data_IF_422308605459
#
_entry.id   IF_422308605459
#
_cell.length_a   1.000
_cell.length_b   1.000
_cell.length_c   1.000
_cell.angle_alpha   90.00
_cell.angle_beta   90.00
_cell.angle_gamma   90.00
#
_symmetry.space_group_name_H-M   'P 1'
#
loop_
_entity.id
_entity.type
_entity.pdbx_description
1 polymer ?
#
# COMPACT_ATOMS: atom_id res chain seq x y z
N UNK A 1 54.52 27.18 9.10
CA UNK A 1 53.43 26.37 9.64
C UNK A 1 52.89 26.73 11.45
N UNK A 2 51.82 27.42 11.23
CA UNK A 2 51.05 27.89 12.85
C UNK A 2 51.33 26.69 13.68
N UNK A 3 52.22 27.28 14.70
CA UNK A 3 52.11 26.50 15.96
C UNK A 3 50.85 27.31 16.86
N UNK A 4 49.90 26.59 16.60
CA UNK A 4 48.88 26.86 17.84
C UNK A 4 48.71 26.35 19.26
N UNK A 5 48.63 26.79 20.12
CA UNK A 5 48.81 27.13 21.46
C UNK A 5 47.29 25.76 22.06
N UNK A 6 47.49 25.39 22.90
CA UNK A 6 45.98 24.55 23.56
C UNK A 6 45.43 25.64 23.70
N UNK A 7 45.36 27.18 24.30
CA UNK A 7 44.41 28.14 24.21
C UNK A 7 43.40 28.23 23.04
N UNK A 8 44.57 28.91 22.17
CA UNK A 8 44.20 29.23 20.71
C UNK A 8 43.35 27.70 19.72
N UNK A 9 43.73 26.44 20.43
CA UNK A 9 42.75 25.77 19.38
C UNK A 9 41.87 25.43 20.35
N UNK A 10 41.50 25.65 21.36
CA UNK A 10 39.85 25.33 22.08
C UNK A 10 39.07 26.56 21.93
N UNK A 11 39.58 28.17 21.67
CA UNK A 11 38.67 28.43 21.40
C UNK A 11 38.16 28.66 19.53
N UNK A 12 39.28 28.00 18.84
CA UNK A 12 38.74 27.47 17.56
C UNK A 12 37.49 26.47 17.07
N UNK A 13 37.91 25.80 18.18
CA UNK A 13 36.93 24.51 18.81
C UNK A 13 35.50 24.93 19.63
N UNK A 14 35.15 26.05 20.07
CA UNK A 14 34.55 27.01 20.36
C UNK A 14 33.84 26.11 22.50
N UNK A 15 35.53 25.87 22.64
CA UNK A 15 34.91 24.94 23.79
C UNK A 15 36.52 25.47 25.10
N UNK A 16 36.14 25.29 26.10
CA UNK A 16 37.24 25.62 27.39
C UNK A 16 38.17 24.92 27.35
N UNK A 17 39.26 25.55 27.79
CA UNK A 17 41.10 24.80 27.39
C UNK A 17 40.94 23.99 28.24
N UNK A 18 40.42 24.01 29.51
CA UNK A 18 40.44 22.94 30.72
C UNK A 18 39.85 22.22 30.02
N UNK A 19 38.64 21.81 29.64
CA UNK A 19 38.16 20.50 29.15
C UNK A 19 38.79 19.92 27.48
N UNK A 20 39.73 20.76 26.89
CA UNK A 20 40.08 20.46 26.10
C UNK A 20 41.49 19.67 26.88
N UNK A 21 41.92 20.45 27.85
CA UNK A 21 43.60 19.51 28.57
C UNK A 21 42.90 18.17 28.49
N UNK A 22 41.71 17.85 29.46
CA UNK A 22 41.07 16.76 30.30
C UNK A 22 41.25 15.65 29.30
N UNK A 23 40.50 16.09 27.82
CA UNK A 23 40.79 15.35 26.11
C UNK A 23 42.06 14.80 25.57
N UNK A 24 42.80 15.83 25.91
CA UNK A 24 44.03 15.42 25.42
C UNK A 24 45.23 14.15 26.29
N UNK A 25 44.29 14.80 27.84
CA UNK A 25 45.47 13.82 28.65
C UNK A 25 44.29 12.20 28.50
N UNK A 26 43.46 12.40 28.46
CA UNK A 26 42.42 10.77 28.03
C UNK A 26 43.06 10.28 26.72
N UNK A 27 43.28 11.03 26.06
CA UNK A 27 43.94 11.02 24.13
C UNK A 27 45.54 10.14 24.46
N UNK A 28 46.27 10.54 26.06
CA UNK A 28 47.44 10.21 26.16
C UNK A 28 48.38 11.28 25.36
N UNK A 29 47.64 12.55 25.55
CA UNK A 29 48.71 13.63 25.48
C UNK A 29 49.19 14.48 26.45
N UNK A 30 50.01 14.12 27.05
CA UNK A 30 50.59 15.17 28.23
C UNK A 30 50.83 16.48 28.08
N UNK A 31 50.04 16.98 27.91
CA UNK A 31 50.19 18.62 28.04
C UNK A 31 49.47 18.78 29.57
N UNK A 32 49.57 20.25 30.13
CA UNK A 32 49.41 20.37 31.44
C UNK A 32 49.00 21.82 31.43
N UNK A 33 49.51 22.71 30.66
CA UNK A 33 49.62 24.51 30.68
C UNK A 33 48.69 24.69 29.72
N UNK A 34 47.40 25.55 29.59
CA UNK A 34 46.87 26.03 28.40
C UNK A 34 47.69 26.95 27.42
N UNK A 35 49.01 26.95 27.57
CA UNK A 35 50.08 27.68 27.29
C UNK A 35 51.07 26.95 25.99
N UNK A 36 50.41 25.43 26.09
CA UNK A 36 51.93 24.53 25.64
C UNK A 36 51.32 24.48 23.81
N UNK A 37 52.33 23.94 22.97
CA UNK A 37 52.65 23.82 22.05
C UNK A 37 51.68 22.79 21.93
N UNK A 38 50.55 22.64 20.76
CA UNK A 38 49.83 21.85 20.02
C UNK A 38 50.30 20.73 19.13
N UNK A 39 51.00 19.95 18.69
CA UNK A 39 51.67 19.42 17.13
C UNK A 39 50.42 18.27 16.78
N UNK A 40 51.13 18.49 15.36
CA UNK A 40 49.81 17.49 13.90
C UNK A 40 49.39 16.25 15.14
N UNK A 41 50.78 15.49 15.39
CA UNK A 41 49.65 14.39 16.24
C UNK A 41 49.75 13.81 17.21
N UNK A 42 49.28 14.85 18.10
CA UNK A 42 48.57 15.41 19.57
C UNK A 42 47.29 15.54 18.59
N UNK A 43 47.19 16.80 18.06
CA UNK A 43 45.34 17.04 16.88
C UNK A 43 44.92 15.17 16.68
N UNK A 44 45.94 14.32 15.77
CA UNK A 44 45.30 13.44 15.58
C UNK A 44 45.11 12.60 16.48
N UNK A 45 45.99 11.82 17.53
CA UNK A 45 45.52 11.19 19.36
C UNK A 45 44.34 11.53 19.38
N UNK A 46 43.79 12.84 19.75
CA UNK A 46 43.10 13.45 20.08
C UNK A 46 41.78 13.34 19.27
N UNK A 47 41.58 13.19 18.01
CA UNK A 47 40.66 12.57 16.95
C UNK A 47 40.22 10.90 17.08
N UNK A 48 41.13 10.66 17.04
CA UNK A 48 41.17 9.20 17.47
C UNK A 48 40.45 8.74 18.64
N UNK A 49 40.78 9.02 19.33
CA UNK A 49 40.28 9.24 21.30
C UNK A 49 38.55 9.67 21.16
N UNK A 50 38.22 10.67 20.21
CA UNK A 50 36.82 11.18 20.23
C UNK A 50 36.49 9.96 19.08
N UNK A 51 37.16 9.52 17.71
CA UNK A 51 36.20 8.64 17.38
C UNK A 51 35.87 7.40 18.10
N UNK A 52 36.93 6.57 18.28
CA UNK A 52 36.63 5.55 19.82
C UNK A 52 35.49 5.49 20.77
N UNK A 53 35.29 7.03 21.31
CA UNK A 53 34.87 6.86 22.55
C UNK A 53 32.96 7.21 22.18
N UNK A 54 32.86 7.54 20.91
CA UNK A 54 31.85 8.26 19.84
C UNK A 54 31.26 6.98 19.61
N UNK A 55 31.75 6.16 19.22
CA UNK A 55 31.61 4.55 18.64
C UNK A 55 31.35 4.82 16.79
N UNK A 56 32.69 5.96 16.86
CA UNK A 56 32.80 6.04 15.39
C UNK A 56 34.20 5.62 15.26
N UNK A 57 34.66 4.04 16.33
CA UNK A 57 35.69 3.27 16.01
C UNK A 57 35.21 2.90 14.74
N UNK A 58 36.14 2.86 13.69
CA UNK A 58 35.77 2.33 12.22
C UNK A 58 37.18 1.20 12.72
N UNK A 59 35.71 -0.09 12.23
CA UNK A 59 35.37 -1.25 11.33
C UNK A 59 34.19 -1.96 12.05
N UNK A 60 34.20 -2.49 12.97
CA UNK A 60 33.18 -3.18 13.41
C UNK A 60 31.56 -2.66 13.23
N UNK A 61 31.27 -1.64 13.49
CA UNK A 61 30.15 -0.72 13.59
C UNK A 61 29.30 -0.84 11.87
N UNK A 62 30.48 -0.27 11.49
CA UNK A 62 30.64 0.37 9.71
C UNK A 62 30.02 -0.95 8.92
N UNK A 63 30.35 -2.46 9.29
CA UNK A 63 30.27 -3.35 8.89
C UNK A 63 28.81 -3.60 8.94
N UNK A 64 28.01 -3.19 9.71
CA UNK A 64 26.36 -3.98 10.20
C UNK A 64 25.70 -2.14 10.18
N UNK A 65 24.78 -2.45 9.03
CA UNK A 65 23.90 -1.27 9.46
C UNK A 65 22.32 -1.67 9.34
N UNK A 66 21.76 -1.22 10.30
CA UNK A 66 20.31 -2.22 10.33
C UNK A 66 19.41 -0.40 10.13
N UNK A 67 18.69 -1.12 8.82
CA UNK A 67 17.37 -0.48 8.16
C UNK A 67 16.29 -0.79 8.83
N UNK A 68 15.71 0.33 9.57
CA UNK A 68 14.51 -0.09 10.12
C UNK A 68 12.81 0.29 9.45
N UNK A 69 11.95 -0.38 8.78
CA UNK A 69 10.67 0.22 7.80
C UNK A 69 9.60 0.09 8.74
N UNK A 70 8.83 0.95 9.31
CA UNK A 70 7.75 1.01 9.14
C UNK A 70 6.52 0.52 7.81
N UNK A 71 5.68 -0.14 8.02
CA UNK A 71 4.72 -0.36 7.18
C UNK A 71 3.44 -0.43 8.04
N UNK A 72 2.70 0.77 7.38
CA UNK A 72 1.32 0.89 8.16
C UNK A 72 0.49 0.43 7.59
N UNK A 73 -0.45 -0.58 7.68
CA UNK A 73 -2.01 -1.15 6.89
C UNK A 73 -2.89 -1.13 7.66
N UNK A 74 -4.10 -1.11 7.05
CA UNK A 74 -5.13 -0.23 7.55
C UNK A 74 -6.37 -1.52 7.24
N UNK A 75 -6.58 -2.36 8.40
CA UNK A 75 -7.73 -3.24 8.31
C UNK A 75 -8.79 -2.97 8.61
N UNK A 76 -9.95 -2.65 7.33
CA UNK A 76 -10.94 -2.77 7.90
C UNK A 76 -11.77 -3.86 7.96
N UNK A 77 -12.18 -4.24 9.38
CA UNK A 77 -13.32 -5.05 9.68
C UNK A 77 -14.71 -4.67 10.74
N UNK A 78 -15.36 -5.64 10.29
CA UNK A 78 -16.71 -5.65 10.97
C UNK A 78 -16.00 -6.24 12.89
N UNK A 79 -16.36 -5.57 13.73
CA UNK A 79 -16.41 -6.15 14.96
C UNK A 79 -17.41 -7.59 15.29
N UNK A 80 -17.38 -8.38 16.17
CA UNK A 80 -18.48 -9.63 16.27
C UNK A 80 -19.75 -8.83 16.66
N UNK A 81 -19.81 -7.25 17.13
CA UNK A 81 -21.22 -6.72 16.94
C UNK A 81 -21.89 -5.90 16.04
N UNK A 82 -21.07 -6.11 14.60
CA UNK A 82 -21.32 -5.45 13.59
C UNK A 82 -20.94 -4.28 13.42
N UNK A 83 -20.44 -3.81 14.57
CA UNK A 83 -19.67 -2.10 14.14
C UNK A 83 -17.88 -2.46 13.16
N UNK A 84 -17.72 -1.09 12.02
CA UNK A 84 -17.20 -1.32 11.03
C UNK A 84 -15.77 -0.46 12.36
N UNK A 85 -15.21 -1.25 12.19
CA UNK A 85 -13.68 -0.64 13.00
C UNK A 85 -12.56 -0.58 12.02
N UNK A 86 -11.51 0.74 12.09
CA UNK A 86 -10.50 0.34 11.16
C UNK A 86 -9.49 0.38 11.65
N UNK A 87 -8.65 -0.71 11.82
CA UNK A 87 -7.31 -1.24 12.76
C UNK A 87 -5.81 -1.02 11.76
N UNK A 88 -5.22 0.00 12.16
CA UNK A 88 -4.15 0.61 11.73
C UNK A 88 -3.16 -0.50 11.95
N UNK A 89 -2.50 -1.48 11.27
CA UNK A 89 -1.67 -2.06 12.08
C UNK A 89 -0.14 -1.85 11.58
N UNK A 90 0.87 -1.94 12.72
CA UNK A 90 2.01 -0.90 12.51
C UNK A 90 2.98 -2.19 12.18
N UNK A 91 3.63 -2.67 11.00
CA UNK A 91 4.40 -3.75 11.21
C UNK A 91 6.31 -3.21 10.72
N UNK A 92 7.15 -3.12 12.20
CA UNK A 92 8.10 -2.92 12.26
C UNK A 92 9.07 -3.46 11.41
N UNK A 93 9.36 -3.54 10.07
CA UNK A 93 10.77 -4.79 10.00
C UNK A 93 12.13 -3.84 10.16
N UNK A 94 13.13 -5.30 10.28
CA UNK A 94 14.22 -4.92 10.40
C UNK A 94 15.04 -5.57 8.95
N UNK A 95 16.02 -4.87 8.52
CA UNK A 95 16.84 -5.26 7.47
C UNK A 95 18.06 -4.88 8.13
N UNK A 96 18.80 -5.86 8.42
CA UNK A 96 20.79 -5.81 8.56
C UNK A 96 21.71 -6.24 7.22
N UNK A 97 22.02 -5.03 7.06
CA UNK A 97 22.86 -5.50 5.98
C UNK A 97 24.36 -5.56 6.76
N UNK A 98 24.98 -6.06 6.12
CA UNK A 98 26.72 -6.20 6.23
C UNK A 98 27.72 -5.89 5.14
N UNK A 99 28.12 -4.69 5.41
CA UNK A 99 29.31 -4.41 4.33
C UNK A 99 30.34 -5.45 4.19
N UNK A 100 30.38 -6.75 3.36
CA UNK A 100 31.67 -7.61 2.94
C UNK A 100 32.58 -6.65 1.66
N UNK A 101 33.61 -6.82 3.08
CA UNK A 101 34.69 -6.21 2.29
C UNK A 101 35.41 -6.84 0.73
N UNK A 102 34.72 -7.40 -0.04
CA UNK A 102 35.69 -7.95 -1.04
C UNK A 102 36.40 -6.68 -1.97
N UNK A 103 37.13 -6.03 -1.64
CA UNK A 103 38.14 -5.25 -2.08
C UNK A 103 39.36 -5.81 -1.30
N UNK A 104 40.36 -6.60 -1.46
CA UNK A 104 41.33 -6.92 -0.95
C UNK A 104 42.29 -5.94 -2.23
N UNK A 105 43.43 -5.42 -1.87
CA UNK A 105 44.35 -4.77 -1.98
C UNK A 105 45.01 -6.22 -2.53
N UNK A 106 45.55 -6.37 -4.02
CA UNK A 106 46.22 -7.12 -4.67
C UNK A 106 47.39 -7.31 -4.05
N UNK A 107 47.78 -8.14 -3.40
CA UNK A 107 49.74 -8.29 -4.03
C UNK A 107 50.16 -9.01 -5.31
N UNK A 108 51.19 -8.67 -5.55
CA UNK A 108 51.91 -8.84 -7.22
C UNK A 108 51.39 -10.38 -7.74
N UNK A 109 51.37 -10.54 -8.93
CA UNK A 109 51.01 -11.42 -9.50
C UNK A 109 51.38 -12.67 -9.40
N UNK A 110 51.30 -13.42 -8.43
CA UNK A 110 51.23 -15.26 -8.61
C UNK A 110 49.68 -15.40 -9.32
N UNK A 111 49.82 -15.87 -9.94
CA UNK A 111 49.16 -16.64 -11.16
C UNK A 111 47.44 -17.19 -10.12
N UNK A 112 46.28 -16.46 -10.90
CA UNK A 112 44.93 -16.78 -10.52
C UNK A 112 44.83 -18.00 -10.15
N UNK A 113 44.77 -18.34 -8.82
CA UNK A 113 44.12 -19.67 -8.25
C UNK A 113 42.69 -19.47 -8.44
N UNK A 114 42.43 -20.63 -9.26
CA UNK A 114 40.92 -20.58 -9.84
C UNK A 114 40.01 -20.64 -8.53
N UNK A 115 38.83 -20.06 -8.38
CA UNK A 115 38.04 -20.46 -7.29
C UNK A 115 38.09 -21.81 -7.63
N UNK A 116 38.31 -22.85 -6.31
CA UNK A 116 37.92 -24.06 -6.96
C UNK A 116 36.70 -23.98 -5.65
N UNK A 117 35.57 -23.62 -6.41
CA UNK A 117 34.33 -24.04 -5.87
C UNK A 117 34.31 -25.31 -6.15
N UNK A 118 34.23 -26.61 -4.84
CA UNK A 118 34.37 -27.69 -5.05
C UNK A 118 32.61 -28.25 -5.90
N UNK A 119 32.85 -28.54 -6.91
CA UNK A 119 31.70 -28.99 -8.01
C UNK A 119 30.52 -29.24 -6.80
N UNK A 120 30.68 -30.33 -6.10
CA UNK A 120 29.98 -31.15 -4.79
C UNK A 120 29.33 -29.32 -4.72
N UNK A 121 29.27 -28.43 -4.27
CA UNK A 121 28.64 -27.37 -3.52
C UNK A 121 28.12 -26.54 -4.21
N UNK A 122 27.88 -26.77 -5.68
CA UNK A 122 27.38 -26.11 -7.04
C UNK A 122 26.58 -26.77 -7.30
N UNK A 123 26.83 -27.94 -7.44
CA UNK A 123 25.43 -29.05 -7.61
C UNK A 123 24.36 -29.05 -6.10
N UNK A 124 24.62 -28.93 -5.06
CA UNK A 124 23.67 -29.02 -4.03
C UNK A 124 23.24 -27.77 -4.11
N UNK A 125 23.49 -26.31 -4.62
CA UNK A 125 23.20 -24.87 -4.87
C UNK A 125 21.98 -25.12 -5.69
N UNK A 126 22.30 -25.88 -7.08
CA UNK A 126 21.35 -26.08 -8.15
C UNK A 126 20.47 -26.57 -8.10
N UNK A 127 20.60 -27.62 -6.96
CA UNK A 127 19.27 -28.48 -6.25
C UNK A 127 18.45 -27.94 -5.34
N UNK A 128 18.74 -27.34 -4.72
CA UNK A 128 18.05 -26.59 -4.11
C UNK A 128 17.62 -25.59 -4.86
N UNK A 129 18.15 -24.45 -5.62
CA UNK A 129 17.15 -23.53 -6.25
C UNK A 129 15.93 -24.29 -7.43
N UNK A 130 16.28 -25.45 -7.66
CA UNK A 130 15.07 -26.29 -8.06
C UNK A 130 14.13 -26.19 -7.70
N UNK A 131 14.27 -27.10 -6.43
CA UNK A 131 13.26 -27.47 -5.41
C UNK A 131 12.41 -26.50 -4.95
N UNK A 132 13.28 -24.93 -4.94
CA UNK A 132 12.23 -23.79 -4.76
C UNK A 132 11.72 -23.21 -5.93
N UNK A 133 12.43 -23.50 -6.83
CA UNK A 133 11.91 -23.28 -8.55
C UNK A 133 10.50 -23.99 -8.22
N UNK A 134 10.26 -25.69 -8.20
CA UNK A 134 9.42 -26.29 -8.05
C UNK A 134 8.28 -25.80 -7.12
N UNK A 135 8.47 -25.64 -5.93
CA UNK A 135 7.66 -25.14 -5.00
C UNK A 135 7.18 -23.88 -5.13
N UNK A 136 7.52 -22.94 -5.96
CA UNK A 136 6.60 -21.62 -6.09
C UNK A 136 6.26 -21.86 -7.32
N UNK A 137 6.43 -22.63 -8.57
CA UNK A 137 5.45 -23.06 -9.80
C UNK A 137 4.83 -23.86 -9.27
N UNK A 138 4.31 -25.08 -8.24
CA UNK A 138 3.18 -25.49 -7.64
C UNK A 138 2.49 -24.26 -7.04
N UNK A 139 3.08 -23.25 -6.34
CA UNK A 139 1.92 -22.38 -5.42
C UNK A 139 1.31 -21.22 -6.93
N UNK A 140 2.26 -21.07 -7.49
CA UNK A 140 1.98 -20.37 -9.18
C UNK A 140 0.53 -21.21 -9.72
N UNK A 141 0.46 -21.85 -9.95
CA UNK A 141 -0.48 -22.74 -10.80
C UNK A 141 -1.89 -23.32 -9.76
N UNK A 142 -1.51 -23.54 -8.55
CA UNK A 142 -2.55 -23.76 -7.44
C UNK A 142 -3.15 -22.38 -7.59
N UNK A 143 -2.50 -20.98 -7.24
CA UNK A 143 -3.53 -19.84 -7.19
C UNK A 143 -4.04 -19.40 -8.51
N UNK A 144 -3.82 -19.94 -9.41
CA UNK A 144 -3.65 -19.66 -10.85
C UNK A 144 -4.98 -20.74 -11.30
N UNK A 145 -5.51 -22.08 -10.56
CA UNK A 145 -6.56 -22.67 -10.63
C UNK A 145 -7.63 -21.46 -9.57
N UNK A 146 -7.26 -21.64 -8.40
CA UNK A 146 -8.02 -20.77 -8.01
C UNK A 146 -9.02 -19.78 -8.47
N UNK A 147 -7.56 -18.90 -9.02
CA UNK A 147 -8.29 -17.37 -9.82
C UNK A 147 -8.95 -18.03 -11.06
N UNK A 148 -8.73 -18.75 -11.83
CA UNK A 148 -10.02 -19.06 -12.93
C UNK A 148 -10.93 -20.10 -12.38
N UNK A 149 -11.34 -20.78 -11.57
CA UNK A 149 -12.17 -20.88 -10.89
C UNK A 149 -13.21 -20.37 -10.20
N UNK A 150 -12.80 -19.13 -9.76
CA UNK A 150 -13.31 -18.19 -9.18
C UNK A 150 -13.74 -17.31 -9.91
N UNK A 151 -13.38 -17.23 -11.69
CA UNK A 151 -13.75 -16.26 -12.51
C UNK A 151 -14.96 -17.16 -13.16
N UNK A 152 -14.75 -18.52 -13.44
CA UNK A 152 -16.24 -19.23 -14.34
C UNK A 152 -16.92 -19.30 -13.11
N UNK A 153 -16.90 -19.36 -11.89
CA UNK A 153 -18.04 -18.76 -10.88
C UNK A 153 -18.75 -17.78 -11.02
N UNK A 154 -17.71 -16.66 -11.55
CA UNK A 154 -18.49 -15.44 -11.17
C UNK A 154 -19.11 -14.96 -12.63
N UNK A 155 -18.57 -15.55 -13.67
CA UNK A 155 -19.22 -15.55 -15.23
C UNK A 155 -19.96 -16.38 -14.99
N UNK A 156 -20.03 -17.56 -14.64
CA UNK A 156 -21.37 -17.98 -14.21
C UNK A 156 -22.94 -17.44 -13.48
N UNK A 157 -22.53 -16.51 -12.30
CA UNK A 157 -23.13 -16.42 -11.27
C UNK A 157 -23.84 -14.78 -12.76
N UNK A 158 -22.95 -14.19 -13.41
CA UNK A 158 -23.39 -13.22 -14.08
C UNK A 158 -24.31 -13.58 -15.46
N UNK A 159 -23.83 -14.83 -15.90
CA UNK A 159 -24.59 -14.96 -16.89
C UNK A 159 -26.06 -15.39 -16.36
N UNK A 160 -26.09 -16.46 -15.12
CA UNK A 160 -27.32 -16.39 -14.45
C UNK A 160 -28.40 -15.29 -14.41
N UNK A 161 -27.69 -14.16 -13.81
CA UNK A 161 -28.12 -12.99 -13.12
C UNK A 161 -28.77 -12.28 -14.46
N UNK A 162 -27.96 -12.33 -15.59
CA UNK A 162 -28.27 -11.83 -16.91
C UNK A 162 -29.73 -12.48 -17.59
N UNK A 163 -29.45 -13.61 -16.94
CA UNK A 163 -30.57 -14.26 -18.03
C UNK A 163 -31.81 -14.29 -17.29
N UNK A 164 -31.79 -14.06 -15.37
CA UNK A 164 -32.84 -13.85 -15.03
C UNK A 164 -33.22 -12.96 -15.05
N UNK A 165 -32.54 -11.13 -14.67
CA UNK A 165 -33.32 -10.40 -15.46
C UNK A 165 -33.72 -9.88 -16.91
N UNK A 166 -33.16 -10.96 -18.07
CA UNK A 166 -33.84 -10.84 -19.41
C UNK A 166 -35.39 -11.61 -19.45
N UNK A 167 -35.38 -13.01 -18.36
CA UNK A 167 -36.76 -13.32 -18.03
C UNK A 167 -37.66 -12.37 -17.27
N UNK A 168 -37.26 -11.96 -16.35
CA UNK A 168 -37.86 -10.75 -15.78
C UNK A 168 -38.90 -9.82 -16.37
N UNK A 169 -37.51 -9.21 -17.67
CA UNK A 169 -38.14 -8.39 -18.25
C UNK A 169 -39.24 -9.10 -19.20
N UNK A 170 -39.15 -9.67 -20.10
CA UNK A 170 -39.58 -10.28 -20.41
C UNK A 170 -41.15 -10.64 -20.12
N UNK A 171 -41.36 -11.35 -19.07
CA UNK A 171 -42.52 -11.41 -18.43
C UNK A 171 -43.32 -10.27 -18.04
N UNK A 172 -42.67 -8.86 -17.60
CA UNK A 172 -42.89 -7.61 -16.84
C UNK A 172 -43.40 -7.35 -18.78
N UNK A 173 -42.59 -7.26 -19.69
CA UNK A 173 -43.47 -6.83 -21.22
C UNK A 173 -44.75 -7.89 -21.44
N UNK A 174 -44.89 -8.70 -21.14
CA UNK A 174 -46.03 -9.45 -21.77
C UNK A 174 -47.18 -9.02 -21.13
N UNK A 175 -46.77 -9.28 -19.14
CA UNK A 175 -48.07 -9.12 -18.23
C UNK A 175 -48.17 -7.89 -18.95
N UNK A 176 -47.26 -6.59 -19.35
CA UNK A 176 -47.96 -5.07 -19.90
C UNK A 176 -48.86 -5.29 -20.83
N UNK A 177 -48.52 -6.05 -21.67
CA UNK A 177 -49.07 -6.18 -22.94
C UNK A 177 -50.39 -6.53 -23.01
N UNK A 178 -50.77 -7.69 -22.05
CA UNK A 178 -51.50 -8.30 -21.17
C UNK A 178 -52.98 -7.21 -20.73
N UNK A 179 -52.01 -6.40 -19.62
CA UNK A 179 -53.20 -5.45 -19.23
C UNK A 179 -53.36 -4.56 -20.38
N UNK A 180 -52.71 -3.78 -21.39
CA UNK A 180 -53.35 -2.80 -22.22
C UNK A 180 -54.03 -3.28 -23.58
N UNK A 181 -54.25 -4.94 -23.26
CA UNK A 181 -55.23 -5.68 -24.15
C UNK A 181 -56.51 -5.74 -23.49
N UNK A 182 -56.79 -5.97 -22.41
CA UNK A 182 -57.28 -6.31 -21.36
C UNK A 182 -58.07 -4.50 -21.30
N UNK A 183 -57.63 -3.76 -21.09
CA UNK A 183 -58.31 -2.37 -20.98
C UNK A 183 -58.75 -1.91 -22.05
N UNK A 184 -57.91 -2.06 -23.36
CA UNK A 184 -58.81 -1.88 -24.57
C UNK A 184 -59.80 -2.40 -24.78
N UNK A 185 -59.94 -4.18 -24.91
CA UNK A 185 -61.13 -4.63 -24.45
C UNK A 185 -62.18 -4.15 -23.74
N UNK A 186 -62.16 -3.65 -22.48
CA UNK A 186 -63.07 -3.07 -21.50
C UNK A 186 -62.96 -1.68 -22.30
N UNK A 187 -62.69 -0.93 -22.88
CA UNK A 187 -62.89 0.56 -23.41
C UNK A 187 -63.61 0.14 -24.45
N UNK A 188 -63.07 -0.79 -25.35
CA UNK A 188 -64.47 -0.85 -26.56
C UNK A 188 -65.75 -1.14 -26.23
N UNK A 189 -65.92 -2.29 -25.24
CA UNK A 189 -66.81 -2.43 -24.51
C UNK A 189 -67.81 -1.53 -23.58
N UNK A 190 -67.38 -0.69 -23.16
CA UNK A 190 -67.44 0.46 -22.53
C UNK A 190 -68.27 1.36 -23.68
N UNK A 191 -67.20 1.76 -24.66
CA UNK A 191 -67.76 2.75 -25.76
C UNK A 191 -69.17 1.78 -26.72
N UNK A 192 -68.82 0.86 -26.46
CA UNK A 192 -70.04 0.24 -26.90
C UNK A 192 -71.78 0.29 -26.37
N UNK A 193 -71.25 -0.18 -25.08
CA UNK A 193 -72.80 0.11 -24.18
C UNK A 193 -73.02 1.75 -24.25
N UNK A 194 -72.15 2.54 -24.19
CA UNK A 194 -72.34 3.80 -24.36
C UNK A 194 -72.81 4.33 -25.83
N UNK A 195 -73.10 3.24 -26.52
CA UNK A 195 -73.62 3.66 -27.90
C UNK A 195 -75.19 2.87 -28.12
N UNK A 196 -75.44 2.35 -26.82
CA UNK A 196 -76.44 0.91 -27.14
C UNK A 196 -77.81 2.44 -25.87
N UNK A 197 -76.75 2.56 -25.30
CA UNK A 197 -77.66 3.27 -24.08
C UNK A 197 -78.57 4.59 -24.87
N UNK A 198 -77.59 5.42 -25.44
CA UNK A 198 -77.77 6.44 -26.64
C UNK A 198 -78.87 5.94 -27.36
N UNK A 199 -78.98 4.80 -27.93
CA UNK A 199 -80.66 4.49 -29.01
C UNK A 199 -82.05 4.29 -28.10
N UNK A 200 -81.34 4.11 -27.01
CA UNK A 200 -83.20 3.97 -26.11
C UNK A 200 -83.39 4.98 -25.19
N UNK A 201 -83.87 6.14 -25.94
CA UNK A 201 -84.38 7.09 -25.30
C UNK A 201 -85.40 7.71 -26.13
N UNK A 202 -86.94 6.96 -25.84
CA UNK A 202 -88.19 7.68 -26.85
C UNK A 202 -88.49 9.10 -26.45
N UNK A 203 -89.02 10.01 -28.39
CA UNK A 203 -89.70 11.01 -28.05
C UNK A 203 -90.56 11.69 -26.80
N UNK A 204 -90.02 12.78 -26.64
CA UNK A 204 -91.36 13.89 -26.79
C UNK A 204 -92.91 13.97 -26.07
N UNK A 205 -92.87 15.03 -25.57
CA UNK A 205 -93.17 16.49 -26.15
C UNK A 205 -93.26 17.62 -25.22
N UNK A 206 -93.37 18.77 -26.42
CA UNK A 206 -93.57 20.12 -25.84
C UNK A 206 -94.33 21.18 -24.89
N UNK A 207 -94.42 22.38 -24.92
CA UNK A 207 -95.31 22.97 -24.27
C UNK A 207 -95.81 23.31 -23.04
N UNK A 208 -95.68 24.60 -22.13
CA UNK A 208 -95.83 26.37 -22.61
C UNK A 208 -95.89 26.74 -21.19
N UNK A 209 -95.52 28.14 -21.19
CA UNK A 209 -95.35 29.28 -20.14
C UNK A 209 -94.50 29.99 -19.94
N UNK A 210 -94.87 31.41 -20.50
CA UNK A 210 -94.42 32.44 -20.22
C UNK A 210 -93.20 32.95 -19.38
N UNK A 211 -92.99 34.40 -20.24
CA UNK A 211 -91.87 35.41 -20.00
C UNK A 211 -93.27 36.36 -19.55
N UNK A 212 -92.70 37.66 -18.41
CA UNK A 212 -91.57 38.39 -19.01
C UNK A 212 -90.90 39.17 -17.40
N UNK A 213 -89.57 39.53 -17.72
CA UNK A 213 -89.19 41.23 -17.37
C UNK A 213 -88.56 41.60 -16.46
N UNK A 214 -88.09 42.91 -16.94
CA UNK A 214 -87.08 43.26 -15.71
C UNK A 214 -85.60 43.26 -15.25
N UNK A 215 -84.62 44.19 -16.06
CA UNK A 215 -83.89 45.54 -15.54
C UNK A 215 -82.91 45.44 -14.66
N UNK A 216 -81.55 45.37 -14.70
CA UNK A 216 -80.81 46.83 -15.62
C UNK A 216 -79.48 46.43 -16.15
#
# INVERSE_FOLDING_TARGET
MASNNVAQFATELKMPADLLLTQLRSAGVEKSSTSDPLSKDDKDKLLDHLRRTHGAAADTEKKKITLTRKETTEIKQADATGKSRTIQVEVRKKRTFVQRDDIVPAPAPVAPAAPVIDLAEVARREEEMRRQAELIARQEADLREKQERLAKLDAEKEAQAKASQQAEVSAKRDAEAERRKKEAIAEAQAAEEAKVAGAKAPAAPAEEAAAPGAET
#
